data_IF_779728548728
#
_entry.id   IF_779728548728
#
_cell.length_a   1.000
_cell.length_b   1.000
_cell.length_c   1.000
_cell.angle_alpha   90.00
_cell.angle_beta   90.00
_cell.angle_gamma   90.00
#
_symmetry.space_group_name_H-M   'P 1'
#
loop_
_entity.id
_entity.type
_entity.pdbx_description
1 polymer ?
#
# COMPACT_ATOMS: atom_id res chain seq x y z
N UNK A 1 -12.39 10.30 17.84
CA UNK A 1 -12.13 8.96 18.27
C UNK A 1 -13.18 8.85 18.81
N UNK A 2 -14.48 9.48 19.47
CA UNK A 2 -16.05 8.91 19.91
C UNK A 2 -16.87 7.72 18.45
N UNK A 3 -16.85 8.12 17.17
CA UNK A 3 -17.67 8.04 16.09
C UNK A 3 -16.66 6.88 15.72
N UNK A 4 -16.05 6.62 15.65
CA UNK A 4 -15.54 4.90 14.84
C UNK A 4 -16.15 3.77 15.79
N UNK A 5 -15.96 4.33 17.07
CA UNK A 5 -16.19 3.40 18.17
C UNK A 5 -17.97 2.66 18.16
N UNK A 6 -18.46 3.96 18.31
CA UNK A 6 -19.77 3.43 18.24
C UNK A 6 -20.29 3.00 16.79
N UNK A 7 -19.97 3.02 15.57
CA UNK A 7 -20.31 2.95 14.36
C UNK A 7 -20.04 1.29 14.54
N UNK A 8 -18.68 1.16 15.05
CA UNK A 8 -18.33 -0.58 15.50
C UNK A 8 -19.79 -1.36 15.71
N UNK A 9 -19.74 -0.62 17.22
CA UNK A 9 -20.69 -1.41 18.24
C UNK A 9 -21.99 -1.41 17.15
N UNK A 10 -22.52 -0.46 16.83
CA UNK A 10 -23.57 -0.58 16.40
C UNK A 10 -23.89 -1.25 14.90
N UNK A 11 -22.78 -1.54 14.56
CA UNK A 11 -22.43 -2.13 13.41
C UNK A 11 -22.46 -4.19 13.36
N UNK A 12 -21.73 -4.35 14.67
CA UNK A 12 -21.44 -6.20 15.46
C UNK A 12 -22.97 -6.06 15.92
N UNK A 13 -23.82 -5.07 16.52
CA UNK A 13 -25.21 -5.36 17.25
C UNK A 13 -25.69 -5.58 16.28
N UNK A 14 -25.69 -4.93 15.53
CA UNK A 14 -27.00 -5.27 14.25
C UNK A 14 -26.68 -6.15 13.51
N UNK A 15 -25.57 -6.70 12.81
CA UNK A 15 -25.23 -7.71 11.82
C UNK A 15 -25.13 -8.62 13.35
N UNK A 16 -24.70 -8.81 13.69
CA UNK A 16 -25.23 -10.65 15.16
C UNK A 16 -26.80 -10.83 15.03
N UNK A 17 -27.40 -10.07 14.88
CA UNK A 17 -28.85 -10.49 14.86
C UNK A 17 -28.89 -11.21 13.42
N UNK A 18 -28.48 -10.74 12.35
CA UNK A 18 -29.04 -11.34 10.87
C UNK A 18 -27.92 -12.24 10.76
N UNK A 19 -26.94 -12.55 11.48
CA UNK A 19 -25.91 -14.03 10.95
C UNK A 19 -26.45 -15.42 11.44
N UNK A 20 -26.52 -16.62 10.47
CA UNK A 20 -27.09 -17.53 10.95
C UNK A 20 -26.22 -18.18 12.05
N UNK A 21 -26.92 -19.07 13.05
CA UNK A 21 -26.35 -19.61 14.00
C UNK A 21 -25.28 -20.48 13.74
N UNK A 22 -24.34 -20.39 14.16
CA UNK A 22 -23.11 -21.24 14.02
C UNK A 22 -21.58 -20.79 13.27
N UNK A 23 -22.16 -19.40 12.38
CA UNK A 23 -21.11 -18.22 12.21
C UNK A 23 -20.59 -17.30 12.64
N UNK A 24 -18.88 -17.19 13.00
CA UNK A 24 -18.42 -16.27 13.53
C UNK A 24 -18.04 -15.04 12.42
N UNK A 25 -18.40 -13.90 12.96
CA UNK A 25 -17.48 -12.71 12.23
C UNK A 25 -16.69 -11.91 12.85
N UNK A 26 -15.47 -12.14 12.35
CA UNK A 26 -14.07 -11.50 12.44
C UNK A 26 -14.14 -10.47 12.10
N UNK A 27 -14.13 -8.93 12.96
CA UNK A 27 -14.14 -7.56 12.40
C UNK A 27 -12.58 -7.40 12.77
N UNK A 28 -12.17 -6.93 11.53
CA UNK A 28 -10.38 -6.53 11.52
C UNK A 28 -10.61 -4.69 11.51
N UNK A 29 -9.62 -4.18 12.05
CA UNK A 29 -9.40 -2.96 12.20
C UNK A 29 -8.30 -2.85 11.78
N UNK A 30 -7.95 -1.78 10.75
CA UNK A 30 -6.63 -1.33 10.47
C UNK A 30 -6.55 0.05 10.43
N UNK A 31 -5.67 0.47 11.18
CA UNK A 31 -5.26 1.53 11.81
C UNK A 31 -4.58 2.62 10.55
N UNK A 32 -4.36 4.07 10.59
CA UNK A 32 -4.31 4.72 9.78
C UNK A 32 -2.79 4.28 9.74
N UNK A 33 -1.69 4.45 11.03
CA UNK A 33 -0.29 4.42 11.27
C UNK A 33 -0.06 3.18 10.64
N UNK A 34 -0.62 1.60 10.39
CA UNK A 34 -0.50 0.52 9.96
C UNK A 34 -0.25 0.44 8.32
N UNK A 35 -1.80 0.93 7.38
CA UNK A 35 -1.40 1.80 6.18
C UNK A 35 -0.89 2.40 6.08
N UNK A 36 -0.22 3.46 7.04
CA UNK A 36 0.90 4.53 6.31
C UNK A 36 2.17 3.74 6.35
N UNK A 37 2.25 2.70 7.06
CA UNK A 37 3.59 1.95 7.60
C UNK A 37 3.95 0.44 6.19
N UNK A 38 2.60 0.48 6.08
CA UNK A 38 2.31 -0.62 4.92
C UNK A 38 2.92 -0.16 3.31
N UNK A 39 2.64 1.87 2.98
CA UNK A 39 3.05 2.55 1.71
C UNK A 39 4.33 2.41 1.25
N UNK A 40 4.74 3.04 3.39
CA UNK A 40 6.54 3.12 2.90
C UNK A 40 6.74 2.29 2.75
N UNK A 41 7.06 0.64 3.38
CA UNK A 41 7.30 -0.06 2.90
C UNK A 41 7.47 -0.69 1.41
N UNK A 42 6.15 -0.03 0.75
CA UNK A 42 6.57 -0.68 -0.60
C UNK A 42 7.02 0.37 -1.31
N UNK A 43 7.16 1.76 -1.20
CA UNK A 43 7.81 3.18 -1.33
C UNK A 43 9.85 2.57 -1.32
N UNK A 44 9.78 1.89 0.09
CA UNK A 44 10.99 1.96 0.13
C UNK A 44 11.89 0.54 -0.44
N UNK A 45 10.79 -0.27 -1.17
CA UNK A 45 10.74 -1.63 -1.82
C UNK A 45 11.34 -1.10 -3.38
N UNK A 46 10.41 -0.31 -4.09
CA UNK A 46 10.57 0.44 -5.01
C UNK A 46 11.98 1.41 -4.84
N UNK A 47 12.62 1.97 -4.27
CA UNK A 47 13.59 2.36 -4.72
C UNK A 47 14.59 1.74 -4.32
N UNK A 48 14.51 0.66 -3.33
CA UNK A 48 15.69 -0.23 -3.50
C UNK A 48 16.22 -0.78 -4.33
N UNK A 49 15.12 -1.32 -5.50
CA UNK A 49 15.14 -2.26 -6.16
C UNK A 49 15.25 -1.32 -7.98
N UNK A 50 15.16 -0.42 -7.68
CA UNK A 50 15.03 0.63 -8.73
C UNK A 50 16.85 1.00 -8.81
N UNK A 51 17.44 1.12 -7.05
CA UNK A 51 18.73 1.45 -7.14
C UNK A 51 19.61 0.25 -7.29
N UNK A 52 19.30 -0.79 -6.91
CA UNK A 52 19.74 -2.25 -7.34
C UNK A 52 19.42 -2.22 -9.37
N UNK A 53 18.94 -2.10 -9.74
CA UNK A 53 18.94 -1.88 -11.60
C UNK A 53 19.67 -0.59 -11.78
N UNK A 54 20.06 0.06 -10.93
CA UNK A 54 21.21 1.62 -11.48
C UNK A 54 20.36 2.35 -11.92
N UNK A 55 19.19 2.70 -12.15
CA UNK A 55 18.38 4.18 -13.13
C UNK A 55 18.58 4.72 -12.26
N UNK A 56 17.67 6.15 -12.09
CA UNK A 56 17.34 7.59 -11.61
C UNK A 56 15.63 7.40 -11.69
N UNK A 57 15.82 7.99 -10.48
CA UNK A 57 13.80 8.34 -10.45
C UNK A 57 13.16 9.31 -11.90
N UNK A 58 13.99 9.71 -12.35
CA UNK A 58 13.61 10.25 -13.61
C UNK A 58 13.57 9.44 -15.03
N UNK A 59 13.97 8.47 -15.19
CA UNK A 59 14.33 6.86 -16.15
C UNK A 59 12.96 6.70 -15.57
N UNK A 60 13.00 5.89 -14.34
CA UNK A 60 11.76 5.27 -14.01
C UNK A 60 10.49 5.95 -14.58
N UNK A 61 10.32 7.39 -14.31
CA UNK A 61 9.34 8.08 -14.18
C UNK A 61 9.13 7.99 -15.83
N UNK A 62 9.75 8.25 -16.17
CA UNK A 62 9.79 8.04 -18.18
C UNK A 62 9.26 6.65 -18.43
N UNK A 63 10.20 5.18 -17.80
CA UNK A 63 10.06 4.07 -18.41
C UNK A 63 8.56 3.53 -17.93
N UNK A 64 7.91 4.21 -17.24
CA UNK A 64 6.66 3.78 -16.61
C UNK A 64 5.48 4.85 -17.26
N UNK A 65 5.98 5.51 -18.34
CA UNK A 65 4.79 6.64 -18.27
C UNK A 65 4.17 7.94 -18.13
N UNK A 66 4.81 7.77 -16.77
CA UNK A 66 4.71 8.78 -15.73
C UNK A 66 5.65 10.26 -16.09
N UNK A 67 4.77 11.25 -16.64
CA UNK A 67 5.79 12.58 -16.87
C UNK A 67 6.27 13.51 -15.53
N UNK A 68 6.21 12.99 -14.74
CA UNK A 68 6.17 13.74 -12.91
C UNK A 68 7.13 12.77 -12.31
N UNK A 69 8.45 12.91 -12.13
CA UNK A 69 9.45 12.48 -11.46
C UNK A 69 9.29 12.55 -9.70
N UNK A 70 8.66 14.11 -9.79
CA UNK A 70 8.26 14.49 -8.50
C UNK A 70 7.32 13.35 -8.17
N UNK A 71 6.28 12.51 -8.72
CA UNK A 71 5.33 11.61 -7.97
C UNK A 71 6.09 10.59 -7.59
N UNK A 72 7.28 10.02 -8.23
CA UNK A 72 8.21 8.93 -7.64
C UNK A 72 8.67 9.11 -6.58
N UNK A 73 8.87 10.23 -6.55
CA UNK A 73 10.37 10.98 -5.76
C UNK A 73 9.36 10.56 -4.05
N UNK A 74 8.16 11.30 -4.36
CA UNK A 74 7.01 11.50 -3.46
C UNK A 74 6.70 10.32 -2.73
N UNK A 75 6.01 9.68 -3.52
CA UNK A 75 5.97 7.96 -3.44
C UNK A 75 6.99 7.09 -2.73
N UNK A 76 8.26 7.21 -3.19
CA UNK A 76 9.32 6.42 -2.65
C UNK A 76 9.47 6.63 -1.16
N UNK A 77 9.59 7.84 -1.19
CA UNK A 77 9.71 8.80 0.26
C UNK A 77 8.18 8.13 1.35
N UNK A 78 7.09 8.00 1.06
CA UNK A 78 5.99 8.06 1.54
C UNK A 78 5.28 9.68 1.63
N UNK A 79 5.50 10.46 0.60
CA UNK A 79 5.28 11.28 1.51
C UNK A 79 4.43 12.42 1.01
N UNK A 80 3.32 13.56 1.72
CA UNK A 80 2.54 13.61 1.11
C UNK A 80 0.97 13.08 0.53
N UNK A 81 0.70 11.92 1.53
CA UNK A 81 0.25 10.86 0.78
C UNK A 81 0.23 10.37 -0.78
N UNK A 82 1.37 10.60 -1.18
CA UNK A 82 1.70 9.79 -2.29
C UNK A 82 1.99 8.99 -2.53
N UNK A 83 1.45 7.62 -2.85
CA UNK A 83 1.19 6.28 -3.07
C UNK A 83 1.28 5.80 -4.33
N UNK A 84 2.02 4.64 -4.84
CA UNK A 84 1.70 4.23 -5.71
C UNK A 84 0.88 3.50 -5.68
N UNK A 85 0.06 3.76 -7.32
CA UNK A 85 -1.00 2.54 -7.94
C UNK A 85 -0.88 0.80 -8.18
N UNK A 86 -1.39 0.47 -8.27
CA UNK A 86 -1.10 -0.94 -8.67
C UNK A 86 -1.18 -1.14 -9.93
N UNK A 87 -1.64 -0.30 -10.88
CA UNK A 87 -1.05 -0.38 -12.01
C UNK A 87 0.53 0.47 -12.17
N UNK A 88 0.74 1.21 -11.38
CA UNK A 88 2.53 1.57 -11.25
C UNK A 88 2.86 0.67 -10.55
N UNK A 89 2.20 -0.06 -9.40
CA UNK A 89 3.13 -0.93 -9.30
C UNK A 89 4.11 -2.48 -10.45
N UNK A 90 2.77 -2.81 -11.20
CA UNK A 90 2.88 -3.53 -12.36
C UNK A 90 3.94 -3.05 -13.20
N UNK A 91 3.77 -1.79 -13.59
CA UNK A 91 4.66 -1.46 -14.41
C UNK A 91 6.37 -1.27 -14.10
N UNK A 92 6.33 -0.97 -12.77
CA UNK A 92 7.93 -0.44 -12.00
C UNK A 92 8.61 -2.00 -11.91
N UNK A 93 7.44 -2.78 -11.83
CA UNK A 93 8.18 -4.38 -11.19
C UNK A 93 8.86 -4.97 -13.04
N UNK A 94 7.83 -4.73 -13.97
CA UNK A 94 7.81 -5.21 -15.36
C UNK A 94 9.51 -4.39 -16.04
N UNK A 95 9.79 -3.01 -15.26
CA UNK A 95 10.71 -2.16 -15.84
C UNK A 95 11.82 -2.53 -15.06
N UNK A 96 11.52 -3.21 -13.73
CA UNK A 96 12.56 -3.28 -12.98
C UNK A 96 13.10 -4.93 -13.13
N UNK A 97 12.43 -5.52 -14.27
CA UNK A 97 12.61 -7.32 -14.48
C UNK A 97 12.72 -8.00 -13.22
N UNK A 98 11.30 -7.58 -11.98
CA UNK A 98 11.33 -8.28 -10.93
C UNK A 98 9.99 -8.76 -10.71
N UNK A 99 9.54 -9.56 -9.96
CA UNK A 99 7.80 -10.44 -9.60
C UNK A 99 7.59 -9.46 -8.84
N UNK A 100 6.30 -8.75 -8.88
CA UNK A 100 5.79 -7.63 -8.59
C UNK A 100 5.70 -7.72 -6.79
N UNK A 101 5.42 -9.11 -6.79
CA UNK A 101 5.78 -9.26 -5.11
C UNK A 101 6.26 -9.06 -4.35
N UNK A 102 7.58 -8.86 -4.73
CA UNK A 102 8.85 -8.07 -4.34
C UNK A 102 8.75 -6.74 -3.92
N UNK A 103 7.51 -6.04 -4.33
CA UNK A 103 7.77 -4.80 -3.96
C UNK A 103 6.83 -4.89 -2.75
N UNK A 104 5.56 -5.48 -2.80
CA UNK A 104 5.01 -5.75 -1.50
C UNK A 104 5.42 -6.41 -0.38
N UNK A 105 6.49 -6.97 -0.35
CA UNK A 105 7.45 -7.88 0.46
C UNK A 105 8.01 -6.97 1.54
N UNK A 106 7.69 -7.86 2.79
CA UNK A 106 9.13 -7.35 4.24
C UNK A 106 8.43 -8.55 4.93
N UNK A 107 9.40 -8.39 5.77
CA UNK A 107 9.83 -8.92 7.25
C UNK A 107 8.24 -8.67 8.15
N UNK A 108 7.70 -10.34 8.85
CA UNK A 108 6.88 -10.33 9.38
C UNK A 108 7.64 -9.89 10.93
N UNK A 109 7.74 -8.82 10.96
CA UNK A 109 8.09 -8.31 12.72
C UNK A 109 6.78 -9.08 13.61
#
# INVERSE_FOLDING_TARGET
>A
MFYRTFIKDYISTTLRQKIPIGHILEIYDFSEEELENFHKKIGKNVKKYREEKGITQMELAHAIGHGSVGHIAKAELNKYGKRFSLEQLYKIAKVLDIEVSRLLEGNKD
#
